data_IF_434046233388
#
_entry.id   IF_434046233388
#
_cell.length_a   1.000
_cell.length_b   1.000
_cell.length_c   1.000
_cell.angle_alpha   90.00
_cell.angle_beta   90.00
_cell.angle_gamma   90.00
#
_symmetry.space_group_name_H-M   'P 1'
#
loop_
_entity.id
_entity.type
_entity.pdbx_description
1 polymer ?
#
# COMPACT_ATOMS: atom_id res chain seq x y z
N UNK A 1 -36.54 -60.72 17.96
CA UNK A 1 -35.84 -60.78 16.94
C UNK A 1 -34.63 -60.45 15.81
N UNK A 2 -33.60 -61.25 16.41
CA UNK A 2 -33.24 -62.36 15.70
C UNK A 2 -32.71 -61.99 14.05
N UNK A 3 -31.71 -60.93 13.64
CA UNK A 3 -30.44 -62.01 12.57
C UNK A 3 -29.63 -61.66 13.14
N UNK A 4 -28.19 -62.40 13.36
CA UNK A 4 -27.28 -62.18 13.27
C UNK A 4 -26.58 -63.45 11.99
N UNK A 5 -24.93 -63.24 11.99
CA UNK A 5 -23.77 -63.93 11.19
C UNK A 5 -23.77 -63.35 10.15
N UNK A 6 -22.33 -63.12 9.67
CA UNK A 6 -20.89 -63.28 10.38
C UNK A 6 -20.59 -64.24 8.89
N UNK A 7 -19.22 -63.68 8.21
CA UNK A 7 -18.08 -64.76 7.68
C UNK A 7 -16.97 -63.68 7.44
N UNK A 8 -15.90 -63.07 8.08
CA UNK A 8 -14.77 -63.99 8.25
C UNK A 8 -13.71 -64.35 7.26
N UNK A 9 -12.89 -63.75 6.91
CA UNK A 9 -12.11 -63.84 6.08
C UNK A 9 -10.27 -63.59 6.86
N UNK A 10 -9.43 -64.50 7.16
CA UNK A 10 -8.38 -65.09 8.20
C UNK A 10 -7.10 -64.07 8.37
N UNK A 11 -6.62 -63.51 8.91
CA UNK A 11 -5.41 -63.53 9.25
C UNK A 11 -4.11 -63.76 8.30
N UNK A 12 -3.71 -63.44 7.63
CA UNK A 12 -1.86 -63.52 7.99
C UNK A 12 -1.16 -62.65 8.23
N UNK A 13 -0.64 -63.13 9.13
CA UNK A 13 0.44 -62.94 10.06
C UNK A 13 1.94 -62.90 9.49
N UNK A 14 2.58 -61.96 8.89
CA UNK A 14 4.12 -61.69 8.68
C UNK A 14 4.27 -60.61 9.25
N UNK A 15 5.10 -61.03 10.50
CA UNK A 15 6.07 -59.82 11.21
C UNK A 15 7.49 -59.34 10.58
N UNK A 16 6.99 -58.25 10.47
CA UNK A 16 9.01 -57.38 10.59
C UNK A 16 8.39 -56.34 9.32
N UNK A 17 7.97 -54.75 10.35
CA UNK A 17 8.99 -53.68 10.04
C UNK A 17 8.62 -52.66 8.88
N UNK A 18 7.52 -51.98 7.94
CA UNK A 18 7.74 -50.64 7.65
C UNK A 18 6.60 -50.06 8.28
N UNK A 19 7.15 -49.12 8.74
CA UNK A 19 6.58 -47.71 9.40
C UNK A 19 6.00 -47.32 8.02
N UNK A 20 4.30 -46.79 7.32
CA UNK A 20 4.70 -45.98 6.93
C UNK A 20 3.15 -45.07 7.93
N UNK A 21 3.96 -43.78 8.21
CA UNK A 21 3.24 -42.57 8.87
C UNK A 21 2.65 -42.47 7.96
N UNK A 22 1.62 -42.21 7.74
CA UNK A 22 0.48 -41.42 6.56
C UNK A 22 0.68 -40.29 7.31
N UNK A 23 1.64 -39.13 6.50
CA UNK A 23 2.11 -37.70 6.57
C UNK A 23 0.55 -37.59 6.05
N UNK A 24 -0.61 -37.34 6.52
CA UNK A 24 -1.75 -36.01 6.93
C UNK A 24 -1.00 -35.03 7.18
N UNK A 25 0.02 -34.57 5.98
CA UNK A 25 0.10 -32.89 5.98
C UNK A 25 -0.95 -32.06 5.76
N UNK A 26 -1.29 -31.74 6.81
CA UNK A 26 -2.14 -30.65 7.11
C UNK A 26 -1.35 -29.87 5.99
N UNK A 27 -1.66 -29.44 4.90
CA UNK A 27 -1.36 -28.57 4.31
C UNK A 27 -2.48 -27.00 5.52
N UNK A 28 -1.22 -27.00 6.58
CA UNK A 28 -1.35 -25.82 7.19
C UNK A 28 -1.21 -24.87 6.02
N UNK A 29 -2.72 -24.22 5.46
CA UNK A 29 -2.68 -22.52 5.07
C UNK A 29 -2.31 -21.80 5.67
N UNK A 30 -1.09 -21.51 5.66
CA UNK A 30 -0.37 -20.43 6.49
C UNK A 30 -1.38 -19.25 6.44
N UNK A 31 -1.66 -18.55 7.96
CA UNK A 31 -2.50 -17.67 8.46
C UNK A 31 -1.38 -16.35 7.80
N UNK A 32 -2.43 -15.72 6.68
CA UNK A 32 -2.15 -14.33 6.38
C UNK A 32 -1.95 -13.82 7.35
N UNK A 33 -1.31 -12.62 7.68
CA UNK A 33 -0.73 -12.01 8.36
C UNK A 33 -0.88 -10.33 7.99
N UNK A 34 -1.50 -9.60 8.19
CA UNK A 34 -1.80 -8.27 7.73
C UNK A 34 -1.02 -7.10 8.98
N UNK A 35 -0.44 -6.06 8.36
CA UNK A 35 0.36 -4.72 8.54
C UNK A 35 -0.27 -3.59 9.10
N UNK A 36 -0.79 -3.24 9.93
CA UNK A 36 -2.10 -2.22 10.16
C UNK A 36 -0.82 -0.72 9.60
N UNK A 37 -2.16 -0.15 8.45
CA UNK A 37 -0.86 1.02 7.84
C UNK A 37 -1.65 2.24 8.51
N UNK A 38 -3.52 1.80 8.78
CA UNK A 38 -3.99 3.15 9.20
C UNK A 38 -5.49 2.80 10.13
N UNK A 39 -5.61 3.40 10.72
CA UNK A 39 -6.72 3.25 11.59
C UNK A 39 -7.70 4.72 11.56
N UNK A 40 -9.02 4.71 11.39
CA UNK A 40 -9.43 5.91 11.45
C UNK A 40 -10.07 6.44 12.98
N UNK A 41 -10.32 5.12 13.76
CA UNK A 41 -10.38 5.38 15.32
C UNK A 41 -9.15 4.76 15.95
N UNK A 42 -9.26 5.32 16.93
CA UNK A 42 -8.55 4.82 18.38
C UNK A 42 -8.76 3.80 19.36
N UNK A 43 -9.96 3.58 19.51
CA UNK A 43 -11.00 2.58 20.03
C UNK A 43 -11.21 0.98 19.17
N UNK A 44 -10.94 0.81 17.79
CA UNK A 44 -10.71 -0.13 17.68
C UNK A 44 -9.76 -1.24 18.08
N UNK A 45 -10.37 -2.50 18.61
CA UNK A 45 -9.42 -3.69 19.25
C UNK A 45 -9.39 -4.51 17.97
N UNK A 46 -8.26 -5.24 17.97
CA UNK A 46 -7.68 -6.50 17.67
C UNK A 46 -7.64 -7.58 18.46
N UNK A 47 -8.39 -8.79 18.42
CA UNK A 47 -7.96 -9.47 19.71
C UNK A 47 -7.97 -9.04 21.00
N UNK A 48 -9.09 -8.12 21.36
CA UNK A 48 -8.93 -7.42 22.51
C UNK A 48 -8.27 -6.14 23.06
N UNK A 49 -6.94 -6.14 21.77
CA UNK A 49 -5.46 -5.47 22.09
C UNK A 49 -6.08 -3.76 21.26
N UNK A 50 -5.94 -2.71 21.91
CA UNK A 50 -5.96 -1.36 21.10
C UNK A 50 -5.29 -1.86 20.03
N UNK A 51 -5.75 -1.78 18.54
CA UNK A 51 -5.09 -1.43 17.10
C UNK A 51 -4.52 -0.20 17.20
N UNK A 52 -2.79 -0.30 16.89
CA UNK A 52 -1.89 0.68 16.40
C UNK A 52 -0.97 0.52 15.10
N UNK A 53 -0.86 1.68 14.83
CA UNK A 53 -0.29 1.73 13.21
C UNK A 53 0.75 0.62 13.46
N UNK A 54 1.39 0.27 12.66
CA UNK A 54 2.49 -0.54 12.50
C UNK A 54 2.30 -1.92 12.82
N UNK A 55 1.20 -2.08 13.85
CA UNK A 55 1.38 -3.82 14.39
C UNK A 55 0.71 -4.50 13.75
N UNK A 56 0.89 -6.06 13.78
CA UNK A 56 0.31 -7.11 12.55
C UNK A 56 -0.81 -7.94 13.38
N UNK A 57 -1.88 -8.41 12.32
CA UNK A 57 -2.54 -9.07 12.68
C UNK A 57 -2.83 -10.17 11.71
N UNK A 58 -3.68 -11.73 12.60
CA UNK A 58 -3.65 -12.66 10.91
C UNK A 58 -5.75 -12.75 10.70
N UNK A 59 -4.94 -13.37 9.81
CA UNK A 59 -6.41 -13.69 8.80
C UNK A 59 -7.77 -14.07 9.92
N UNK A 60 -7.62 -14.84 11.23
CA UNK A 60 -7.76 -15.06 12.04
C UNK A 60 -8.43 -14.22 13.15
N UNK A 61 -7.92 -13.10 13.34
CA UNK A 61 -7.77 -12.49 14.49
C UNK A 61 -9.35 -11.80 14.14
N UNK A 62 -10.08 -11.69 15.67
CA UNK A 62 -10.94 -10.75 15.64
C UNK A 62 -10.98 -9.52 15.69
N UNK A 63 -12.00 -8.44 15.03
CA UNK A 63 -11.84 -7.02 15.13
C UNK A 63 -13.11 -6.62 15.96
N UNK A 64 -12.65 -6.13 17.07
CA UNK A 64 -14.13 -5.39 17.89
C UNK A 64 -14.06 -4.09 17.11
N UNK A 65 -15.44 -3.95 16.53
CA UNK A 65 -15.50 -2.36 16.44
C UNK A 65 -16.05 -1.85 17.54
N UNK A 66 -15.76 -0.43 17.97
CA UNK A 66 -16.30 0.43 18.74
C UNK A 66 -17.70 0.97 18.53
N UNK A 67 -18.60 0.64 19.84
CA UNK A 67 -20.10 0.73 19.65
C UNK A 67 -20.34 2.31 19.64
N UNK A 68 -21.52 2.44 18.60
CA UNK A 68 -21.67 4.27 18.91
C UNK A 68 -20.59 4.92 17.94
N UNK A 69 -20.18 4.38 17.45
CA UNK A 69 -19.07 4.94 16.06
C UNK A 69 -18.96 4.33 14.66
N UNK A 70 -19.56 5.22 14.17
CA UNK A 70 -20.15 4.82 12.89
C UNK A 70 -19.28 4.64 11.83
N UNK A 71 -19.12 4.10 10.88
CA UNK A 71 -17.87 4.07 9.47
C UNK A 71 -16.10 3.97 10.37
N UNK A 72 -16.41 2.73 10.92
CA UNK A 72 -14.72 2.71 11.34
C UNK A 72 -13.87 1.60 10.34
N UNK A 73 -12.44 1.92 10.16
CA UNK A 73 -12.02 1.03 9.22
C UNK A 73 -10.67 1.23 9.68
N UNK A 74 -9.93 0.06 9.16
CA UNK A 74 -8.33 -0.68 9.47
C UNK A 74 -8.08 -0.36 7.93
N UNK A 75 -7.11 0.08 6.91
CA UNK A 75 -6.11 -0.30 6.18
C UNK A 75 -4.99 -0.58 6.84
N UNK A 76 -4.63 -2.41 5.92
CA UNK A 76 -3.77 -2.56 6.01
C UNK A 76 -2.40 -3.47 4.91
N UNK A 77 -1.69 -4.06 4.88
CA UNK A 77 -1.24 -4.64 3.72
C UNK A 77 -1.31 -6.00 4.14
N UNK A 78 -1.53 -6.43 3.27
CA UNK A 78 -1.20 -8.18 3.76
C UNK A 78 0.33 -8.75 3.32
N UNK A 79 1.50 -9.10 4.00
CA UNK A 79 2.17 -9.34 4.03
C UNK A 79 3.31 -10.21 3.37
N UNK A 80 2.08 -11.07 3.13
CA UNK A 80 3.02 -12.10 2.01
C UNK A 80 2.60 -12.06 0.84
N UNK A 81 1.32 -11.12 0.25
CA UNK A 81 1.17 -10.77 -0.86
C UNK A 81 1.47 -9.56 -1.55
N UNK A 82 1.76 -8.61 -0.63
CA UNK A 82 1.78 -7.01 -0.23
C UNK A 82 0.11 -6.10 -1.02
N UNK A 83 -0.98 -7.52 -0.80
CA UNK A 83 -2.16 -6.32 -1.09
C UNK A 83 -2.19 -5.95 -0.15
N UNK A 84 -3.33 -4.47 -0.30
CA UNK A 84 -3.75 -3.60 -0.05
C UNK A 84 -5.21 -4.30 0.50
N UNK A 85 -5.16 -4.12 2.19
CA UNK A 85 -6.86 -4.92 2.02
C UNK A 85 -7.55 -3.83 2.74
N UNK A 86 -9.22 -3.54 2.89
CA UNK A 86 -9.53 -2.48 3.70
C UNK A 86 -10.51 -3.13 4.40
N UNK A 87 -10.40 -3.51 5.82
CA UNK A 87 -11.12 -3.68 6.79
C UNK A 87 -12.35 -2.49 7.36
N UNK A 88 -13.99 -2.79 7.64
CA UNK A 88 -14.70 -1.80 7.91
C UNK A 88 -15.61 -2.46 8.58
N UNK A 89 -16.30 -1.56 9.44
CA UNK A 89 -17.34 -2.16 9.95
C UNK A 89 -18.59 -2.52 9.13
N UNK A 90 -19.23 -3.48 9.64
CA UNK A 90 -20.82 -3.55 9.07
C UNK A 90 -21.62 -2.27 8.84
N UNK A 91 -21.53 -1.15 9.55
CA UNK A 91 -22.18 -0.06 9.40
C UNK A 91 -21.62 0.68 8.02
N UNK A 92 -20.89 0.24 7.71
CA UNK A 92 -19.97 0.66 6.38
C UNK A 92 -19.86 -0.11 5.25
N UNK A 93 -20.07 -1.62 4.80
CA UNK A 93 -20.43 -2.19 4.11
C UNK A 93 -21.69 -2.20 3.64
N UNK A 94 -22.62 -1.44 3.76
CA UNK A 94 -23.60 -1.24 2.99
C UNK A 94 -23.63 0.22 2.05
N UNK A 95 -22.36 0.99 2.50
CA UNK A 95 -22.15 2.35 1.36
C UNK A 95 -20.81 1.86 0.75
N UNK A 96 -20.45 1.23 -0.73
CA UNK A 96 -19.50 0.99 -1.19
C UNK A 96 -18.52 2.50 -1.42
N UNK A 97 -18.91 3.90 -1.65
CA UNK A 97 -18.44 5.06 -1.64
C UNK A 97 -17.75 5.61 -0.43
N UNK A 98 -18.25 5.10 0.68
CA UNK A 98 -17.35 5.46 1.90
C UNK A 98 -16.02 4.37 2.38
N UNK A 99 -16.51 3.43 1.86
CA UNK A 99 -14.82 2.68 1.92
C UNK A 99 -13.63 3.22 0.99
N UNK A 100 -14.08 3.61 -0.35
CA UNK A 100 -13.19 4.06 -1.11
C UNK A 100 -12.97 5.70 -0.55
N UNK A 101 -13.99 6.44 -0.32
CA UNK A 101 -13.70 7.60 0.85
C UNK A 101 -12.56 7.31 1.89
N UNK A 102 -12.38 6.47 2.60
CA UNK A 102 -11.34 5.83 3.92
C UNK A 102 -10.31 5.75 2.96
N UNK A 103 -10.17 4.64 1.73
CA UNK A 103 -9.31 4.59 0.45
C UNK A 103 -8.05 5.53 0.20
N UNK A 104 -9.09 6.64 0.32
CA UNK A 104 -8.63 7.90 -0.48
C UNK A 104 -8.29 9.48 0.68
N UNK A 105 -9.11 9.07 1.64
CA UNK A 105 -9.13 10.28 2.45
C UNK A 105 -7.92 10.06 3.32
N UNK A 106 -6.80 9.27 3.46
CA UNK A 106 -5.21 9.07 4.45
C UNK A 106 -4.32 9.09 2.91
N UNK A 107 -3.86 10.32 3.16
CA UNK A 107 -2.90 11.06 2.14
C UNK A 107 -1.34 10.44 2.57
N UNK A 108 -1.32 9.37 2.58
CA UNK A 108 -0.18 8.34 2.71
C UNK A 108 -0.27 7.03 2.39
N UNK A 109 -0.24 7.06 0.79
CA UNK A 109 -0.17 5.94 0.18
C UNK A 109 0.66 5.92 -0.40
N UNK A 110 2.28 5.89 -0.09
CA UNK A 110 3.61 5.45 -0.13
C UNK A 110 3.75 4.81 1.32
N UNK A 111 3.66 3.85 1.54
CA UNK A 111 4.31 2.90 2.63
C UNK A 111 5.01 1.85 1.41
N UNK A 112 6.14 2.33 0.81
CA UNK A 112 7.10 1.57 -0.22
C UNK A 112 8.53 1.40 1.63
N UNK A 113 8.28 0.40 2.47
CA UNK A 113 9.45 0.15 3.19
C UNK A 113 10.27 -0.73 1.88
N UNK A 114 10.93 -0.20 1.04
CA UNK A 114 11.90 -0.46 0.46
C UNK A 114 13.15 -0.11 1.22
N UNK A 115 13.18 -1.07 2.07
CA UNK A 115 14.58 -1.36 3.24
C UNK A 115 15.49 -0.38 2.49
N UNK A 116 16.01 0.72 1.67
CA UNK A 116 16.94 1.34 1.38
C UNK A 116 17.98 1.72 2.35
N UNK A 117 17.83 2.02 4.03
CA UNK A 117 18.56 2.44 4.58
C UNK A 117 19.74 1.02 4.94
N UNK A 118 20.95 1.58 5.10
CA UNK A 118 22.05 1.15 5.48
C UNK A 118 22.78 0.60 3.46
N UNK A 119 22.05 0.68 2.22
CA UNK A 119 22.31 0.43 1.29
C UNK A 119 22.93 1.74 0.70
N UNK A 120 24.88 1.87 0.22
CA UNK A 120 25.09 2.73 -0.53
C UNK A 120 25.05 3.04 -1.51
N UNK A 121 23.96 3.35 -2.35
CA UNK A 121 23.11 3.84 -3.37
C UNK A 121 22.98 4.69 -3.73
N UNK A 122 23.35 5.61 -5.00
CA UNK A 122 23.47 6.79 -5.17
C UNK A 122 21.77 7.06 -5.23
N UNK A 123 21.62 8.70 -4.92
CA UNK A 123 20.27 9.52 -5.01
C UNK A 123 19.20 9.21 -5.65
N UNK A 124 20.01 9.12 -7.42
CA UNK A 124 18.69 8.70 -8.63
C UNK A 124 18.27 7.58 -8.11
N UNK A 125 19.14 6.55 -7.77
CA UNK A 125 18.93 5.25 -7.99
C UNK A 125 17.72 4.92 -6.13
N UNK A 126 18.22 5.53 -5.81
CA UNK A 126 17.01 5.43 -4.19
C UNK A 126 15.87 5.97 -4.61
N UNK A 127 15.44 7.43 -5.10
CA UNK A 127 14.81 7.78 -6.19
C UNK A 127 13.63 6.78 -6.88
N UNK A 128 14.73 6.24 -7.67
CA UNK A 128 13.73 5.78 -8.73
C UNK A 128 13.18 4.49 -7.95
N UNK A 129 13.36 3.86 -6.73
CA UNK A 129 12.71 2.52 -6.64
C UNK A 129 11.51 2.65 -5.82
N UNK A 130 11.43 4.57 -5.05
CA UNK A 130 10.67 5.20 -4.49
C UNK A 130 9.41 4.99 -5.56
N UNK A 131 9.44 6.02 -6.56
CA UNK A 131 8.45 6.14 -7.14
C UNK A 131 7.50 4.92 -7.77
N UNK A 132 6.40 5.15 -7.72
CA UNK A 132 5.05 4.46 -8.30
C UNK A 132 4.81 4.45 -9.84
N UNK A 133 4.52 3.74 -10.10
CA UNK A 133 4.01 3.92 -11.61
C UNK A 133 2.97 4.55 -11.85
N UNK A 134 1.95 4.52 -10.73
CA UNK A 134 0.54 5.79 -10.74
C UNK A 134 0.13 6.04 -9.21
N UNK A 135 -0.48 7.09 -9.14
CA UNK A 135 -0.40 7.99 -7.89
C UNK A 135 -1.97 8.57 -8.11
N UNK A 136 -2.64 8.86 -6.84
CA UNK A 136 -3.87 9.30 -6.84
C UNK A 136 -4.06 10.82 -6.20
N UNK A 137 -4.53 11.79 -6.79
CA UNK A 137 -3.89 12.80 -6.64
C UNK A 137 -5.31 13.72 -6.18
N UNK A 138 -6.17 13.54 -4.53
CA UNK A 138 -6.76 14.15 -4.24
C UNK A 138 -6.74 15.81 -3.97
N UNK A 139 -5.27 15.83 -2.86
CA UNK A 139 -4.48 16.81 -2.25
C UNK A 139 -3.66 17.17 -3.08
N UNK A 140 -2.35 17.28 -1.83
CA UNK A 140 -0.82 17.01 -1.92
C UNK A 140 -0.57 15.22 -1.85
N UNK A 141 0.00 14.68 -2.57
CA UNK A 141 0.61 13.47 -2.30
C UNK A 141 1.76 13.86 -1.62
N UNK A 142 2.61 13.32 -0.27
CA UNK A 142 3.70 13.34 0.20
C UNK A 142 4.35 12.18 -0.09
N UNK A 143 5.29 11.79 -1.03
CA UNK A 143 6.19 10.84 -1.04
C UNK A 143 7.75 10.92 0.19
N UNK A 144 7.77 10.21 1.24
CA UNK A 144 8.47 9.98 1.84
C UNK A 144 9.78 8.65 0.97
N UNK A 145 10.85 9.75 1.41
CA UNK A 145 11.81 9.26 0.39
C UNK A 145 13.02 9.09 1.17
N UNK A 146 13.38 9.18 2.84
CA UNK A 146 14.14 9.45 3.71
C UNK A 146 15.46 9.90 2.73
N UNK A 147 15.34 9.94 1.76
CA UNK A 147 16.59 11.19 1.29
C UNK A 147 16.98 12.65 1.33
N UNK A 148 17.35 13.16 1.86
CA UNK A 148 17.58 14.89 2.12
C UNK A 148 18.44 15.03 0.60
N UNK A 149 17.74 15.91 -0.12
CA UNK A 149 18.48 16.48 -1.32
C UNK A 149 19.02 17.55 -0.64
N UNK A 150 20.44 17.43 -1.63
CA UNK A 150 21.33 18.71 -1.14
C UNK A 150 21.04 19.72 -1.76
N UNK A 151 21.04 21.42 -1.73
CA UNK A 151 20.64 22.19 -2.40
C UNK A 151 20.24 22.47 -3.68
N UNK A 152 22.23 21.90 -4.57
CA UNK A 152 22.35 21.59 -5.63
C UNK A 152 21.35 20.78 -6.59
N UNK A 153 20.45 20.07 -6.02
CA UNK A 153 19.48 18.63 -6.40
C UNK A 153 18.41 19.59 -6.49
N UNK A 154 17.65 19.52 -7.46
CA UNK A 154 15.99 19.37 -7.39
C UNK A 154 15.34 18.30 -8.27
N UNK A 155 13.92 18.39 -7.75
CA UNK A 155 13.33 17.36 -8.10
C UNK A 155 12.51 17.56 -9.63
N UNK A 156 12.44 17.59 -10.39
CA UNK A 156 11.47 18.66 -11.61
C UNK A 156 10.08 17.15 -11.87
N UNK A 157 9.22 16.94 -11.92
CA UNK A 157 8.23 16.38 -12.55
C UNK A 157 7.79 17.54 -14.19
N UNK A 158 7.25 16.26 -14.98
CA UNK A 158 7.56 16.81 -16.46
C UNK A 158 6.24 15.99 -17.03
N UNK A 159 5.76 17.06 -18.03
CA UNK A 159 3.77 16.01 -18.20
C UNK A 159 3.44 17.27 -19.14
N UNK A 160 2.72 16.25 -20.18
CA UNK A 160 2.26 17.22 -21.08
C UNK A 160 0.48 17.25 -21.00
N UNK A 161 0.36 17.92 -21.46
CA UNK A 161 -1.04 19.03 -21.26
C UNK A 161 -1.49 19.76 -22.57
N UNK A 162 -2.63 19.35 -23.13
CA UNK A 162 -3.22 19.84 -24.50
C UNK A 162 -2.08 20.13 -25.31
N UNK A 163 -0.84 18.96 -25.45
CA UNK A 163 -0.29 18.97 -26.44
C UNK A 163 0.92 19.98 -26.28
N UNK A 164 0.77 20.73 -24.70
CA UNK A 164 2.08 21.62 -24.32
C UNK A 164 2.71 20.80 -23.37
N UNK A 165 4.22 20.70 -23.28
CA UNK A 165 5.05 20.12 -21.97
C UNK A 165 5.03 21.26 -21.34
N UNK A 166 5.45 21.14 -20.19
CA UNK A 166 5.13 21.72 -19.03
C UNK A 166 6.30 21.01 -17.63
N UNK A 167 7.17 21.84 -17.54
CA UNK A 167 7.98 21.47 -16.50
C UNK A 167 8.24 22.04 -15.34
N UNK A 168 7.83 21.24 -13.68
CA UNK A 168 7.54 22.17 -12.51
C UNK A 168 8.54 21.62 -11.54
N UNK A 169 9.39 22.63 -10.67
CA UNK A 169 10.03 22.07 -9.78
C UNK A 169 9.21 21.93 -8.40
N UNK A 170 9.16 20.18 -8.00
CA UNK A 170 8.33 19.39 -7.00
C UNK A 170 9.33 20.31 -5.48
N UNK A 171 8.31 20.28 -4.55
CA UNK A 171 8.58 20.93 -3.20
C UNK A 171 9.17 19.47 -2.52
N UNK A 172 10.00 20.17 -2.16
CA UNK A 172 11.20 18.85 -1.44
C UNK A 172 11.08 19.81 -0.40
N UNK A 173 10.91 19.08 1.28
CA UNK A 173 11.54 19.32 2.35
C UNK A 173 11.97 17.81 3.23
N UNK A 174 12.87 18.05 4.18
CA UNK A 174 12.77 16.76 5.43
C UNK A 174 12.85 15.28 5.18
N UNK A 175 13.38 15.36 3.23
CA UNK A 175 13.53 13.41 2.84
C UNK A 175 12.03 13.37 2.03
N UNK A 176 11.49 14.25 1.83
CA UNK A 176 9.83 14.40 1.28
C UNK A 176 9.75 14.97 -0.01
N UNK A 177 9.06 14.52 -0.99
CA UNK A 177 8.78 14.85 -2.16
C UNK A 177 7.37 15.66 -2.20
N UNK A 178 6.80 16.31 -2.61
CA UNK A 178 5.31 16.94 -2.20
C UNK A 178 4.76 17.10 -4.21
N UNK A 179 3.82 16.19 -4.48
CA UNK A 179 3.00 16.47 -5.77
C UNK A 179 1.55 17.23 -5.24
N UNK A 180 1.61 18.25 -5.37
CA UNK A 180 -0.09 19.04 -5.61
C UNK A 180 -0.62 19.45 -6.65
N UNK A 181 -1.75 19.65 -6.50
CA UNK A 181 -2.35 20.82 -7.80
C UNK A 181 -1.61 21.80 -8.16
N UNK A 182 -1.00 22.52 -7.29
CA UNK A 182 -0.42 23.59 -8.00
C UNK A 182 0.65 23.74 -9.49
N UNK A 183 1.11 21.92 -9.44
CA UNK A 183 1.47 21.48 -10.59
C UNK A 183 1.12 21.66 -11.84
N UNK A 184 -0.70 22.04 -11.77
CA UNK A 184 -1.27 22.69 -12.82
C UNK A 184 -1.64 24.27 -12.94
N UNK A 185 -0.70 24.96 -12.20
CA UNK A 185 -0.32 26.72 -12.53
C UNK A 185 0.51 26.94 -13.36
N UNK A 186 0.49 27.69 -14.17
CA UNK A 186 1.22 27.70 -15.18
C UNK A 186 0.94 29.29 -15.70
N UNK A 187 2.41 30.11 -14.72
CA UNK A 187 2.35 31.48 -14.82
C UNK A 187 1.02 32.46 -14.52
N UNK A 188 0.57 31.68 -13.40
CA UNK A 188 -0.13 32.34 -12.04
C UNK A 188 -1.62 32.03 -12.49
N UNK A 189 -1.87 31.15 -13.65
CA UNK A 189 -3.10 30.65 -14.23
C UNK A 189 -3.16 29.36 -14.14
N UNK A 190 -4.45 29.05 -13.14
CA UNK A 190 -4.53 27.62 -13.26
C UNK A 190 -5.04 26.79 -14.23
N UNK A 191 -4.64 25.76 -15.06
CA UNK A 191 -4.93 24.57 -15.88
C UNK A 191 -6.31 23.91 -14.99
N UNK A 192 -7.24 23.50 -15.88
CA UNK A 192 -8.10 22.28 -15.14
C UNK A 192 -7.34 21.18 -14.66
N UNK A 193 -7.29 20.65 -13.26
CA UNK A 193 -6.87 19.71 -12.76
C UNK A 193 -7.55 18.69 -13.89
N UNK A 194 -6.45 17.53 -14.42
CA UNK A 194 -6.97 16.14 -15.32
C UNK A 194 -5.92 15.14 -15.27
N UNK A 195 -6.07 13.84 -15.48
CA UNK A 195 -5.25 12.74 -15.01
C UNK A 195 -3.75 13.08 -16.55
N UNK A 196 -2.60 13.17 -15.72
CA UNK A 196 -1.79 13.01 -16.76
C UNK A 196 -0.61 11.72 -16.32
N UNK A 197 0.51 11.81 -17.18
CA UNK A 197 1.15 11.42 -17.10
C UNK A 197 2.74 12.14 -16.82
N UNK A 198 3.59 11.59 -15.85
CA UNK A 198 4.62 12.85 -15.34
C UNK A 198 5.63 11.70 -15.66
N UNK A 199 6.96 12.41 -15.96
CA UNK A 199 8.21 12.11 -16.03
C UNK A 199 9.15 12.74 -15.21
N UNK A 200 9.61 12.51 -13.98
CA UNK A 200 10.20 12.65 -12.86
C UNK A 200 11.75 12.49 -13.33
N UNK A 201 12.52 13.52 -13.30
CA UNK A 201 13.75 14.31 -13.05
C UNK A 201 14.60 14.62 -12.13
N UNK A 202 15.82 14.35 -11.71
CA UNK A 202 16.55 14.72 -10.65
C UNK A 202 17.43 15.60 -11.49
N UNK A 203 17.45 16.99 -11.07
CA UNK A 203 18.11 17.83 -11.89
C UNK A 203 19.07 18.41 -10.70
N UNK A 204 20.62 18.01 -11.29
CA UNK A 204 21.67 19.00 -10.53
C UNK A 204 22.04 19.94 -11.44
N UNK A 205 21.82 21.48 -10.63
CA UNK A 205 22.10 22.81 -10.69
C UNK A 205 23.33 23.17 -11.07
N UNK A 206 24.47 22.30 -10.25
CA UNK A 206 26.02 23.20 -10.29
C UNK A 206 26.38 22.75 -11.54
N UNK A 207 25.85 21.29 -12.16
CA UNK A 207 26.28 20.91 -13.73
C UNK A 207 25.65 20.91 -14.87
N UNK A 208 24.58 21.04 -14.84
CA UNK A 208 22.95 21.68 -15.73
C UNK A 208 22.91 20.26 -15.95
N UNK A 209 22.47 19.24 -15.35
CA UNK A 209 22.39 17.75 -15.65
C UNK A 209 21.11 17.24 -15.15
N UNK A 210 20.39 16.49 -16.40
CA UNK A 210 19.25 15.77 -15.48
C UNK A 210 19.78 14.52 -15.09
N UNK A 211 19.12 13.69 -14.32
CA UNK A 211 18.98 12.25 -13.81
C UNK A 211 17.90 11.60 -13.91
N UNK A 212 17.08 10.81 -15.18
CA UNK A 212 16.12 9.80 -15.39
C UNK A 212 15.85 9.17 -14.24
N UNK A 213 14.87 9.30 -13.07
CA UNK A 213 14.41 9.13 -12.47
C UNK A 213 13.35 7.54 -12.75
N UNK A 214 11.93 8.11 -13.05
CA UNK A 214 10.72 7.28 -13.30
C UNK A 214 9.84 8.40 -14.51
N UNK A 215 9.72 7.37 -15.75
CA UNK A 215 8.92 7.88 -16.76
C UNK A 215 7.45 6.70 -16.76
N UNK A 216 6.74 7.63 -17.33
CA UNK A 216 5.06 6.83 -17.27
C UNK A 216 4.07 6.95 -15.97
N UNK A 217 4.70 8.28 -14.80
CA UNK A 217 3.53 7.95 -13.95
C UNK A 217 2.55 8.63 -13.86
N UNK A 218 1.30 7.83 -13.79
CA UNK A 218 0.18 8.13 -13.81
C UNK A 218 -0.20 8.90 -12.95
N UNK A 219 -1.05 10.12 -12.78
CA UNK A 219 -1.47 10.82 -11.82
C UNK A 219 -2.85 11.18 -12.03
N UNK A 220 -3.37 10.09 -11.44
CA UNK A 220 -4.84 10.40 -11.42
C UNK A 220 -5.29 11.46 -10.76
N UNK A 221 -6.23 12.39 -11.60
CA UNK A 221 -6.64 13.41 -10.47
C UNK A 221 -8.59 13.08 -10.38
N UNK A 222 -8.17 12.91 -8.91
CA UNK A 222 -9.75 12.94 -8.26
C UNK A 222 -10.61 14.16 -8.15
N UNK A 223 -11.81 14.07 -8.55
CA UNK A 223 -12.60 15.70 -8.73
C UNK A 223 -12.51 15.91 -7.41
N UNK A 224 -12.48 17.00 -6.58
CA UNK A 224 -12.68 17.53 -5.56
C UNK A 224 -14.98 17.45 -5.50
N UNK A 225 -15.30 16.94 -5.01
CA UNK A 225 -16.83 16.97 -4.73
C UNK A 225 -17.10 18.04 -4.38
N UNK A 226 -17.91 18.57 -5.09
CA UNK A 226 -19.29 19.82 -4.93
C UNK A 226 -19.85 19.16 -3.77
#
# INVERSE_FOLDING_TARGET
MKRLQFLNLSIFQLKSTLVVIGLCGSLMALADDYKILYTNSNDILVDGKKVQVGATFNDKSVITWAKGQERQAIKAVNTKTNKMCLFVSQSMEKNSLTAYEILTANKHLSTHDAYIEGMDLSIPVKLRLLFYKQYELLDTLVIDTRVVLPPSLSVIATYEYDGTRYSKTLKTANGQIFIDRKLFNVDGKALKPRDVFLNIDLYNKDENVYFFIKGDVELMVIPETI
#
